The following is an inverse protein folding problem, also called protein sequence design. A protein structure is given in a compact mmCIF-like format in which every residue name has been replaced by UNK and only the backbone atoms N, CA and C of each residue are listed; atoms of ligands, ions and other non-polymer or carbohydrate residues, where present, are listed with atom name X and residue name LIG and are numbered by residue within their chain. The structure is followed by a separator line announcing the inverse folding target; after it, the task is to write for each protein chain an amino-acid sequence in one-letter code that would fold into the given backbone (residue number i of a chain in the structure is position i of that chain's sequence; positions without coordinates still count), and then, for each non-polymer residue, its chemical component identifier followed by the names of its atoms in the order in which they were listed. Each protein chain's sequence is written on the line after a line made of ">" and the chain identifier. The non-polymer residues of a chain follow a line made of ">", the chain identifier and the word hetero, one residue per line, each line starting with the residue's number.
data_IF_157768730657
#
_entry.id   IF_157768730657
#
_cell.length_a   1.000
_cell.length_b   1.000
_cell.length_c   1.000
_cell.angle_alpha   90.00
_cell.angle_beta   90.00
_cell.angle_gamma   90.00
#
_symmetry.space_group_name_H-M   'P 1'
#
loop_
_entity.id
_entity.type
_entity.pdbx_description
1 polymer ?
#
# COMPACT_ATOMS: atom_id res chain seq x y z
N UNK A 1 45.36 -62.77 -24.44
CA UNK A 1 44.51 -61.34 -25.06
C UNK A 1 44.42 -60.44 -23.17
N UNK A 2 44.15 -59.29 -24.08
CA UNK A 2 43.82 -58.40 -22.52
C UNK A 2 42.26 -57.86 -23.03
N UNK A 3 41.06 -58.11 -21.95
CA UNK A 3 39.72 -57.53 -22.38
C UNK A 3 39.85 -56.04 -21.60
N UNK A 4 39.14 -55.18 -22.48
CA UNK A 4 39.40 -53.58 -21.98
C UNK A 4 37.69 -53.80 -21.38
N UNK A 5 37.69 -53.30 -19.78
CA UNK A 5 37.32 -53.12 -18.60
C UNK A 5 36.43 -51.65 -19.43
N UNK A 6 35.00 -51.75 -20.02
CA UNK A 6 34.32 -50.30 -20.48
C UNK A 6 33.25 -50.09 -18.80
N UNK A 7 33.48 -48.74 -18.26
CA UNK A 7 33.52 -48.08 -17.23
C UNK A 7 32.14 -47.47 -17.81
N UNK A 8 30.84 -47.45 -17.25
CA UNK A 8 29.51 -47.23 -17.69
C UNK A 8 29.48 -46.10 -16.48
N UNK A 9 29.55 -45.06 -16.58
CA UNK A 9 28.74 -43.86 -15.80
C UNK A 9 27.48 -43.58 -16.36
N UNK A 10 26.55 -43.64 -15.19
CA UNK A 10 25.12 -43.64 -14.85
C UNK A 10 25.03 -41.97 -14.79
N UNK A 11 24.32 -41.45 -15.50
CA UNK A 11 24.07 -39.86 -14.71
C UNK A 11 22.73 -39.55 -14.62
N UNK A 12 22.31 -39.56 -12.82
CA UNK A 12 21.53 -39.80 -12.42
C UNK A 12 20.96 -38.06 -12.29
N UNK A 13 19.84 -37.99 -13.01
CA UNK A 13 19.36 -36.41 -13.06
C UNK A 13 18.25 -36.09 -12.06
N UNK A 14 18.70 -35.99 -10.87
CA UNK A 14 17.60 -35.45 -9.87
C UNK A 14 16.24 -34.33 -10.03
N UNK A 15 15.51 -34.79 -10.36
CA UNK A 15 14.38 -34.14 -10.29
C UNK A 15 13.73 -33.75 -9.37
N UNK A 16 14.03 -32.18 -8.70
CA UNK A 16 13.53 -31.30 -7.67
C UNK A 16 12.04 -31.24 -7.90
N UNK A 17 11.34 -31.72 -7.53
CA UNK A 17 10.01 -31.11 -7.22
C UNK A 17 9.45 -30.47 -6.36
N UNK A 18 9.43 -29.43 -6.59
CA UNK A 18 9.17 -28.34 -5.56
C UNK A 18 7.98 -28.25 -5.33
N UNK A 19 7.85 -28.61 -3.79
CA UNK A 19 6.11 -28.39 -3.54
C UNK A 19 5.69 -27.13 -3.57
N UNK A 20 4.34 -26.89 -4.00
CA UNK A 20 3.70 -25.75 -3.50
C UNK A 20 3.98 -25.02 -2.02
N UNK A 21 3.80 -23.89 -1.90
CA UNK A 21 3.80 -23.42 -0.33
C UNK A 21 2.43 -23.18 0.20
N UNK A 22 1.97 -24.05 0.80
CA UNK A 22 0.59 -23.88 1.08
C UNK A 22 0.60 -22.58 2.00
N UNK A 23 0.07 -21.14 2.00
CA UNK A 23 -0.45 -20.65 2.79
C UNK A 23 -1.48 -20.62 3.95
N UNK A 24 -0.62 -20.82 4.90
CA UNK A 24 -1.34 -20.90 6.21
C UNK A 24 -2.78 -20.21 6.45
N UNK A 25 -3.77 -20.95 7.53
CA UNK A 25 -4.88 -20.27 7.57
C UNK A 25 -5.32 -19.00 8.00
N UNK A 26 -5.35 -17.90 7.09
CA UNK A 26 -5.79 -16.48 7.60
C UNK A 26 -6.44 -16.21 8.68
N UNK A 27 -6.27 -15.80 9.62
CA UNK A 27 -6.50 -14.96 10.68
C UNK A 27 -7.86 -14.06 10.38
N UNK A 28 -9.00 -14.61 10.46
CA UNK A 28 -9.84 -14.05 9.88
C UNK A 28 -10.57 -12.68 10.32
N UNK A 29 -9.82 -12.41 11.77
CA UNK A 29 -10.18 -11.30 12.15
C UNK A 29 -8.82 -10.99 13.60
N UNK A 30 -8.55 -9.43 13.40
CA UNK A 30 -7.34 -8.62 13.56
C UNK A 30 -8.20 -7.16 14.20
N UNK A 31 -7.86 -6.84 15.89
CA UNK A 31 -8.10 -5.89 16.66
C UNK A 31 -7.01 -5.12 16.83
N UNK A 32 -6.75 -3.74 16.69
CA UNK A 32 -6.16 -2.46 17.36
C UNK A 32 -6.42 -1.69 18.58
N UNK A 33 -6.29 -1.89 19.75
CA UNK A 33 -6.93 -0.54 20.66
C UNK A 33 -5.68 0.35 20.94
N UNK A 34 -6.32 1.65 21.15
CA UNK A 34 -5.52 2.55 21.24
C UNK A 34 -6.61 3.62 22.87
N UNK A 35 -5.68 3.94 23.64
CA UNK A 35 -6.58 5.08 24.67
C UNK A 35 -5.03 6.51 24.58
N UNK A 36 -6.03 7.34 25.11
CA UNK A 36 -5.11 8.78 24.86
C UNK A 36 -6.28 9.60 25.95
N UNK A 37 -5.30 10.20 26.93
CA UNK A 37 -6.34 11.10 27.36
C UNK A 37 -5.94 12.88 27.01
N UNK A 38 -7.18 13.57 27.12
CA UNK A 38 -6.77 15.03 26.65
C UNK A 38 -7.60 16.00 27.00
N UNK A 39 -6.78 17.29 27.69
CA UNK A 39 -8.28 17.94 28.27
C UNK A 39 -8.75 17.04 29.49
N UNK A 40 -8.39 16.63 30.20
CA UNK A 40 -9.31 15.58 31.09
C UNK A 40 -10.13 14.96 30.73
N UNK A 41 -10.49 14.64 29.71
CA UNK A 41 -10.87 13.33 28.90
C UNK A 41 -10.49 12.21 28.82
N UNK A 42 -11.08 10.96 28.55
CA UNK A 42 -10.12 9.85 28.37
C UNK A 42 -10.59 9.20 27.14
N UNK A 43 -10.13 8.88 26.15
CA UNK A 43 -10.52 9.01 24.67
C UNK A 43 -9.86 7.05 24.29
N UNK A 44 -10.60 6.33 24.14
CA UNK A 44 -10.90 4.98 23.53
C UNK A 44 -11.11 4.61 21.97
N UNK A 45 -10.40 3.87 21.78
CA UNK A 45 -10.42 3.93 20.12
C UNK A 45 -10.26 2.41 19.95
N UNK A 46 -11.55 1.33 19.27
CA UNK A 46 -10.91 -0.07 19.14
C UNK A 46 -11.39 -0.01 17.41
N UNK A 47 -10.49 -0.43 16.52
CA UNK A 47 -10.72 -1.12 15.75
C UNK A 47 -10.42 -2.22 15.45
N UNK A 48 -11.05 -2.88 14.61
CA UNK A 48 -11.77 -4.36 14.10
C UNK A 48 -11.33 -4.59 12.93
N UNK A 49 -10.85 -5.39 12.18
CA UNK A 49 -10.23 -5.50 10.92
C UNK A 49 -10.47 -7.24 10.38
N UNK A 50 -11.58 -7.77 9.87
CA UNK A 50 -12.41 -9.15 9.79
C UNK A 50 -12.22 -9.12 8.02
N UNK A 51 -11.53 -10.57 7.43
CA UNK A 51 -11.39 -10.97 6.62
C UNK A 51 -12.80 -11.25 6.00
N UNK A 52 -13.33 -10.66 4.89
CA UNK A 52 -14.04 -10.81 4.51
C UNK A 52 -14.77 -11.64 3.15
N UNK A 53 -13.80 -12.75 2.90
CA UNK A 53 -13.74 -13.65 2.03
C UNK A 53 -12.90 -13.39 0.99
N UNK A 54 -12.97 -11.80 0.07
CA UNK A 54 -12.59 -11.68 -1.05
C UNK A 54 -11.53 -11.46 -1.63
N UNK A 55 -10.41 -11.53 -2.55
CA UNK A 55 -9.23 -11.19 -2.76
C UNK A 55 -9.71 -10.10 -4.07
N UNK A 56 -8.99 -8.87 -4.31
CA UNK A 56 -9.26 -7.79 -5.52
C UNK A 56 -8.04 -7.07 -5.45
N UNK A 57 -7.55 -7.26 -6.76
CA UNK A 57 -5.81 -7.18 -6.78
C UNK A 57 -5.18 -7.45 -6.26
N UNK A 58 -5.13 -9.09 -6.33
CA UNK A 58 -4.41 -10.07 -5.39
C UNK A 58 -4.27 -10.02 -3.98
N UNK A 59 -4.92 -8.78 -3.53
CA UNK A 59 -5.14 -8.51 -2.16
C UNK A 59 -6.26 -8.60 -1.15
N UNK A 60 -6.12 -9.74 -0.37
CA UNK A 60 -7.40 -10.06 0.95
C UNK A 60 -8.12 -8.40 1.03
N UNK A 61 -9.30 -8.18 1.00
CA UNK A 61 -10.14 -7.33 1.10
C UNK A 61 -10.45 -7.56 2.70
N UNK A 62 -10.69 -6.43 3.56
CA UNK A 62 -11.14 -6.39 4.85
C UNK A 62 -12.16 -5.27 4.73
N UNK A 63 -13.56 -5.87 6.11
CA UNK A 63 -14.11 -4.75 6.61
C UNK A 63 -13.63 -4.44 7.74
N UNK A 64 -13.30 -3.27 8.48
CA UNK A 64 -12.42 -2.64 9.39
C UNK A 64 -13.76 -1.61 9.98
N UNK A 65 -14.24 -1.86 11.12
CA UNK A 65 -15.28 -1.71 12.09
C UNK A 65 -14.40 -0.72 13.44
N UNK A 66 -14.92 0.34 13.53
CA UNK A 66 -14.29 1.37 13.92
C UNK A 66 -15.03 2.23 15.40
N UNK A 67 -14.82 1.61 16.55
CA UNK A 67 -15.69 2.73 17.61
C UNK A 67 -14.30 3.23 18.31
N UNK A 68 -15.04 4.14 18.81
CA UNK A 68 -14.46 5.68 19.59
C UNK A 68 -15.27 6.18 20.44
N UNK A 69 -15.00 5.63 21.77
CA UNK A 69 -15.49 6.23 22.99
C UNK A 69 -14.79 6.90 23.62
N UNK A 70 -15.07 8.41 23.81
CA UNK A 70 -14.68 9.54 25.31
C UNK A 70 -15.91 9.46 26.28
N UNK A 71 -15.10 9.52 27.52
CA UNK A 71 -15.46 9.08 28.89
C UNK A 71 -15.00 10.96 29.12
N UNK A 72 -15.75 11.40 29.32
CA UNK A 72 -15.60 13.26 30.84
C UNK A 72 -14.96 12.78 31.87
N UNK A 73 -14.33 13.89 32.58
CA UNK A 73 -13.90 14.30 33.43
C UNK A 73 -14.76 13.55 34.74
N UNK A 74 -16.16 14.27 34.37
CA UNK A 74 -16.88 12.99 35.58
C UNK A 74 -17.37 11.67 34.95
N UNK A 75 -17.22 10.80 35.90
CA UNK A 75 -17.70 9.40 35.48
C UNK A 75 -18.97 8.95 34.89
N UNK A 76 -20.05 10.03 34.93
CA UNK A 76 -21.53 9.55 34.24
C UNK A 76 -21.23 10.17 32.63
N UNK A 77 -20.19 11.11 32.24
CA UNK A 77 -20.61 11.28 30.63
C UNK A 77 -19.43 10.85 30.04
N UNK A 78 -20.52 9.62 29.12
CA UNK A 78 -19.87 8.79 28.06
C UNK A 78 -20.38 9.39 26.77
N UNK A 79 -19.84 9.13 25.71
CA UNK A 79 -20.21 9.49 24.38
C UNK A 79 -19.57 8.01 23.56
N UNK A 80 -20.29 7.45 22.16
CA UNK A 80 -19.68 6.73 21.80
C UNK A 80 -20.14 6.81 19.95
N UNK A 81 -18.85 7.02 18.87
CA UNK A 81 -19.13 7.22 17.48
C UNK A 81 -18.60 5.63 17.06
N UNK A 82 -19.08 5.06 16.02
CA UNK A 82 -18.92 4.18 14.96
C UNK A 82 -19.10 4.35 14.03
N UNK A 83 -18.29 3.93 12.97
CA UNK A 83 -18.05 3.75 11.82
C UNK A 83 -17.64 2.48 11.04
N UNK A 84 -17.62 2.37 10.11
CA UNK A 84 -17.75 1.17 9.53
C UNK A 84 -17.26 0.90 8.00
N UNK A 85 -16.68 0.22 7.48
CA UNK A 85 -16.03 0.23 5.63
C UNK A 85 -14.94 -0.69 5.38
N UNK A 86 -14.33 -0.66 4.03
CA UNK A 86 -13.43 -1.56 4.22
C UNK A 86 -11.96 -0.91 4.39
N UNK A 87 -11.18 -1.87 4.57
CA UNK A 87 -9.50 -1.83 4.46
C UNK A 87 -8.59 -2.88 3.60
N UNK A 88 -7.67 -2.67 3.82
CA UNK A 88 -6.70 -3.60 2.99
C UNK A 88 -5.27 -3.80 3.90
N UNK A 89 -4.76 -5.01 4.07
CA UNK A 89 -3.72 -5.49 4.80
C UNK A 89 -2.32 -4.36 3.49
N UNK A 90 -1.66 -4.01 4.18
CA UNK A 90 -0.07 -4.09 3.37
C UNK A 90 0.70 -3.44 4.09
N UNK A 91 1.93 -4.13 3.65
CA UNK A 91 3.09 -4.18 4.32
C UNK A 91 3.50 -3.89 5.67
N UNK A 92 2.32 -4.97 6.57
CA UNK A 92 2.47 -5.06 7.87
C UNK A 92 1.75 -4.35 8.64
N UNK A 93 0.67 -3.60 8.18
CA UNK A 93 -0.28 -2.90 8.51
C UNK A 93 -1.41 -2.49 7.59
N UNK A 94 -2.82 -2.46 8.59
CA UNK A 94 -3.92 -2.28 8.09
C UNK A 94 -3.96 -0.69 7.34
N UNK A 95 -4.88 -0.37 6.15
CA UNK A 95 -5.19 0.88 6.17
C UNK A 95 -6.70 0.40 5.25
N UNK A 96 -7.66 2.00 5.41
CA UNK A 96 -9.11 1.92 4.96
C UNK A 96 -9.69 3.36 5.37
N UNK A 97 -10.75 3.32 5.39
CA UNK A 97 -11.69 4.40 5.76
C UNK A 97 -13.14 3.60 6.27
N UNK A 98 -13.28 4.39 7.33
CA UNK A 98 -14.89 4.12 8.16
C UNK A 98 -15.71 5.10 8.15
N UNK A 99 -16.83 5.50 7.56
CA UNK A 99 -17.58 6.53 7.47
C UNK A 99 -18.34 6.37 8.82
N UNK A 100 -18.69 7.56 9.50
CA UNK A 100 -18.17 8.96 9.51
C UNK A 100 -16.78 9.39 10.34
N UNK A 101 -16.09 8.38 10.50
CA UNK A 101 -14.93 8.55 11.33
C UNK A 101 -13.48 8.44 10.34
N UNK A 102 -13.63 8.41 9.21
CA UNK A 102 -12.76 8.64 7.78
C UNK A 102 -11.75 7.65 7.97
N UNK A 103 -10.12 8.39 7.38
CA UNK A 103 -9.61 7.49 7.21
C UNK A 103 -8.74 6.31 8.91
N UNK A 104 -8.66 4.85 8.58
CA UNK A 104 -7.71 4.53 9.20
C UNK A 104 -7.07 3.79 9.06
N UNK A 105 -5.82 4.04 10.03
CA UNK A 105 -4.60 3.50 9.65
C UNK A 105 -4.34 2.65 11.24
N UNK A 106 -3.63 1.15 10.96
CA UNK A 106 -3.07 0.85 12.00
C UNK A 106 -1.79 -0.39 11.78
N UNK A 107 -0.37 -0.19 12.50
CA UNK A 107 0.50 -1.13 12.06
C UNK A 107 0.93 -2.01 13.27
N UNK A 108 1.36 -2.99 13.30
CA UNK A 108 1.75 -3.61 14.53
C UNK A 108 3.54 -3.33 14.95
N UNK A 109 4.16 -3.30 16.30
CA UNK A 109 5.16 -2.66 16.71
C UNK A 109 6.05 -3.23 15.89
N UNK A 110 5.74 -4.72 15.39
CA UNK A 110 6.98 -5.42 14.95
C UNK A 110 7.58 -5.26 13.13
N UNK A 111 6.35 -4.50 12.90
CA UNK A 111 6.16 -3.68 11.66
C UNK A 111 6.42 -2.70 11.20
N UNK A 112 6.08 -1.77 12.38
CA UNK A 112 6.83 -0.07 12.20
C UNK A 112 8.16 0.19 12.47
N UNK A 113 8.22 0.50 10.93
CA UNK A 113 9.37 0.88 10.79
C UNK A 113 10.51 2.01 11.31
N UNK A 114 9.08 3.07 11.51
CA UNK A 114 9.44 4.08 12.29
C UNK A 114 10.42 4.30 13.81
N UNK A 115 9.84 3.30 14.75
CA UNK A 115 9.89 3.15 16.13
C UNK A 115 10.15 1.99 16.81
N UNK A 116 9.19 0.87 15.78
CA UNK A 116 9.29 -0.50 16.72
C UNK A 116 7.67 -0.54 17.64
N UNK A 117 6.88 0.50 17.82
CA UNK A 117 5.65 0.47 18.82
C UNK A 117 4.47 -0.08 18.18
N UNK A 118 4.33 0.46 16.75
CA UNK A 118 2.98 0.20 16.55
C UNK A 118 2.33 1.89 16.36
N UNK A 119 1.46 1.98 15.32
CA UNK A 119 0.60 3.05 15.55
C UNK A 119 -0.86 2.80 15.00
N UNK A 120 -1.55 3.42 16.10
CA UNK A 120 -2.98 3.44 15.25
C UNK A 120 -3.33 4.91 15.36
N UNK A 121 -4.06 5.45 14.01
CA UNK A 121 -4.48 6.73 13.92
C UNK A 121 -5.99 6.53 13.11
N UNK A 122 -6.48 7.46 13.54
CA UNK A 122 -8.26 7.79 13.10
C UNK A 122 -8.65 9.10 12.65
N UNK A 123 -8.95 9.31 11.56
CA UNK A 123 -8.97 10.85 11.01
C UNK A 123 -10.01 11.65 11.88
N UNK A 124 -10.67 11.15 12.91
CA UNK A 124 -11.89 11.72 13.40
C UNK A 124 -11.52 12.20 14.89
N UNK A 125 -11.52 13.47 15.56
CA UNK A 125 -10.87 14.07 16.54
C UNK A 125 -11.34 13.41 17.96
N UNK A 126 -12.58 12.84 17.61
CA UNK A 126 -13.09 12.38 18.96
C UNK A 126 -12.59 10.43 19.07
N UNK A 127 -11.70 10.67 18.42
CA UNK A 127 -10.65 8.94 18.41
C UNK A 127 -9.59 9.19 19.07
N UNK A 128 -9.15 8.17 19.98
CA UNK A 128 -7.84 7.83 20.44
C UNK A 128 -6.85 7.65 19.14
N UNK A 129 -5.69 8.05 19.40
CA UNK A 129 -4.38 8.11 18.40
C UNK A 129 -3.03 7.77 19.14
N UNK A 130 -2.66 6.57 18.69
CA UNK A 130 -1.04 6.15 19.89
C UNK A 130 -0.88 4.29 18.78
N UNK A 131 0.35 3.97 20.43
CA UNK A 131 0.42 2.89 20.09
C UNK A 131 -0.69 1.85 20.65
N UNK A 132 -1.37 1.52 19.46
CA UNK A 132 -1.98 0.17 19.74
C UNK A 132 -1.85 -0.94 20.65
N UNK A 133 -2.56 -1.39 21.33
CA UNK A 133 -2.77 -2.94 22.08
C UNK A 133 -3.23 -3.87 21.01
N UNK A 134 -2.86 -5.11 20.91
CA UNK A 134 -3.00 -5.74 19.58
C UNK A 134 -3.91 -6.78 20.42
N UNK A 135 -5.05 -7.62 19.38
CA UNK A 135 -5.12 -8.84 20.29
C UNK A 135 -5.69 -9.41 18.46
N UNK A 136 -4.73 -10.57 18.36
CA UNK A 136 -5.04 -11.53 16.90
C UNK A 136 -5.93 -13.15 17.85
N UNK A 137 -7.05 -12.74 17.07
CA UNK A 137 -7.88 -14.55 17.40
C UNK A 137 -9.01 -14.57 17.96
N UNK A 138 -10.06 -15.17 18.05
CA UNK A 138 -10.79 -15.85 18.00
C UNK A 138 -11.60 -14.78 19.27
N UNK A 139 -12.89 -14.00 18.72
CA UNK A 139 -14.04 -13.59 19.17
C UNK A 139 -14.73 -14.28 18.69
N UNK A 140 -15.58 -15.79 19.66
CA UNK A 140 -16.72 -15.93 19.27
C UNK A 140 -17.88 -15.50 18.12
N UNK A 141 -17.77 -16.13 16.63
CA UNK A 141 -18.85 -15.80 15.82
C UNK A 141 -20.22 -15.60 15.78
N UNK A 142 -20.27 -14.13 15.95
CA UNK A 142 -21.93 -13.91 15.90
C UNK A 142 -22.64 -14.67 14.63
N UNK A 143 -23.33 -15.41 14.29
CA UNK A 143 -23.71 -16.45 13.40
C UNK A 143 -23.90 -15.21 12.10
N UNK A 144 -23.64 -16.00 10.90
CA UNK A 144 -23.51 -15.23 9.49
C UNK A 144 -24.21 -15.97 8.75
N UNK A 145 -25.53 -15.23 8.03
CA UNK A 145 -26.64 -15.68 7.24
C UNK A 145 -25.64 -16.19 5.99
N UNK A 146 -26.18 -16.65 4.72
CA UNK A 146 -25.75 -17.33 3.42
C UNK A 146 -26.06 -15.88 2.37
N UNK A 147 -25.65 -16.37 1.28
CA UNK A 147 -26.02 -16.38 0.09
C UNK A 147 -24.39 -14.94 -0.54
N UNK A 148 -23.74 -15.28 -1.60
CA UNK A 148 -24.01 -16.35 -2.91
C UNK A 148 -23.06 -16.41 -3.78
N UNK A 149 -23.05 -17.45 -4.79
CA UNK A 149 -22.06 -17.64 -5.73
C UNK A 149 -21.84 -16.94 -7.16
N UNK A 150 -20.77 -16.80 -8.16
CA UNK A 150 -20.93 -16.82 -9.39
C UNK A 150 -20.72 -15.86 -10.23
N UNK A 151 -20.18 -15.37 -11.35
CA UNK A 151 -19.46 -16.57 -12.61
C UNK A 151 -18.59 -15.88 -13.27
N UNK A 152 -17.41 -16.36 -13.75
CA UNK A 152 -16.44 -15.96 -14.73
C UNK A 152 -17.09 -16.44 -16.64
N UNK A 153 -16.58 -15.64 -17.39
CA UNK A 153 -15.88 -16.03 -18.84
C UNK A 153 -14.71 -15.37 -18.74
N UNK A 154 -14.17 -15.77 -20.16
CA UNK A 154 -12.97 -15.48 -20.79
C UNK A 154 -12.60 -15.19 -22.36
N UNK A 155 -11.81 -15.18 -23.05
CA UNK A 155 -11.32 -14.46 -23.87
C UNK A 155 -11.49 -14.25 -25.24
N UNK A 156 -11.12 -13.18 -26.26
CA UNK A 156 -10.54 -13.39 -27.31
C UNK A 156 -10.06 -11.99 -28.21
N UNK A 157 -8.91 -11.44 -28.31
CA UNK A 157 -7.93 -11.12 -29.97
C UNK A 157 -8.72 -10.16 -30.53
N UNK A 158 -7.61 -8.97 -30.12
CA UNK A 158 -6.42 -7.50 -31.13
C UNK A 158 -6.96 -7.23 -32.71
N UNK A 159 -6.75 -5.65 -32.80
CA UNK A 159 -6.06 -5.05 -34.02
C UNK A 159 -6.06 -3.52 -33.28
N UNK A 160 -4.40 -2.93 -33.29
CA UNK A 160 -3.82 -2.02 -34.19
C UNK A 160 -4.83 -0.47 -34.77
N UNK A 161 -3.85 0.25 -34.31
CA UNK A 161 -2.73 0.88 -34.09
C UNK A 161 -2.84 2.30 -33.71
N UNK A 162 -2.19 2.83 -32.85
CA UNK A 162 -1.01 4.02 -33.03
C UNK A 162 -2.14 5.12 -32.20
N UNK A 163 -1.39 6.10 -31.37
CA UNK A 163 -1.70 7.71 -30.98
C UNK A 163 -2.15 7.73 -29.64
N UNK A 164 -2.14 7.20 -28.54
CA UNK A 164 -2.58 7.48 -27.47
C UNK A 164 -1.46 6.24 -26.09
N UNK A 165 -1.24 6.70 -25.55
CA UNK A 165 -0.82 5.13 -24.21
C UNK A 165 -2.04 5.48 -23.19
N UNK A 166 -3.31 3.96 -23.95
CA UNK A 166 -4.22 3.73 -22.85
C UNK A 166 -4.13 2.79 -23.44
N UNK A 167 -3.30 1.42 -22.51
CA UNK A 167 -3.45 0.47 -22.34
C UNK A 167 -3.72 -0.05 -21.06
N UNK A 168 -5.05 -0.44 -20.81
CA UNK A 168 -6.20 -0.90 -19.70
C UNK A 168 -5.34 -1.82 -18.69
N UNK A 169 -4.47 -2.34 -19.09
CA UNK A 169 -3.51 -3.12 -18.57
C UNK A 169 -1.98 -1.84 -18.22
N UNK A 170 -1.68 -1.72 -16.51
CA UNK A 170 -0.87 -0.88 -16.23
C UNK A 170 0.67 -1.52 -16.73
N UNK A 171 1.79 -0.57 -17.26
CA UNK A 171 2.47 -1.00 -17.62
C UNK A 171 3.68 -1.90 -17.22
N UNK A 172 4.30 -2.77 -17.25
CA UNK A 172 4.92 -3.90 -16.62
C UNK A 172 6.26 -3.29 -15.81
N UNK A 173 5.95 -4.13 -14.42
CA UNK A 173 6.88 -3.10 -13.26
C UNK A 173 6.37 -3.56 -12.05
N UNK A 174 7.35 -3.30 -11.04
CA UNK A 174 7.12 -4.12 -9.73
C UNK A 174 6.27 -3.32 -8.59
N UNK A 175 5.02 -3.70 -7.90
CA UNK A 175 4.57 -2.49 -7.21
C UNK A 175 5.11 -1.92 -6.08
N UNK A 176 5.23 -0.58 -5.92
CA UNK A 176 5.67 0.33 -4.77
C UNK A 176 4.42 0.96 -4.37
N UNK A 177 4.80 1.19 -3.39
CA UNK A 177 3.78 2.24 -2.18
C UNK A 177 4.59 3.71 -2.66
N UNK A 178 3.51 5.00 -3.03
CA UNK A 178 4.07 6.29 -3.08
C UNK A 178 2.98 6.87 -1.92
N UNK A 179 2.68 7.72 -1.19
CA UNK A 179 1.93 8.85 -0.63
C UNK A 179 1.12 8.28 -0.18
N UNK A 180 0.51 6.84 0.41
CA UNK A 180 -0.50 6.29 -0.17
C UNK A 180 -1.28 5.85 -0.92
N UNK A 181 -0.70 6.18 -2.17
CA UNK A 181 -0.97 5.46 -3.64
C UNK A 181 0.01 4.11 -4.20
N UNK A 182 -0.65 3.40 -4.85
CA UNK A 182 0.05 2.51 -5.76
C UNK A 182 0.53 2.16 -6.99
N UNK A 183 1.56 2.53 -6.79
CA UNK A 183 2.42 2.89 -8.42
C UNK A 183 3.48 1.78 -8.92
N UNK A 184 3.55 1.27 -10.09
CA UNK A 184 4.56 0.81 -10.91
C UNK A 184 5.79 0.84 -11.19
N UNK A 185 6.72 0.47 -10.79
CA UNK A 185 7.94 1.24 -11.26
C UNK A 185 8.88 0.36 -12.40
N UNK A 186 9.23 0.36 -13.17
CA UNK A 186 9.69 -0.26 -14.31
C UNK A 186 11.12 -0.06 -14.64
N UNK A 187 12.28 -1.16 -14.52
CA UNK A 187 13.71 -0.35 -14.39
C UNK A 187 14.14 -0.71 -16.16
N UNK A 188 13.07 -1.49 -16.63
CA UNK A 188 13.70 -1.08 -17.95
C UNK A 188 13.13 -0.33 -19.02
N UNK A 189 11.86 0.04 -18.77
CA UNK A 189 11.33 1.89 -19.48
C UNK A 189 11.98 2.67 -18.60
N UNK A 190 12.27 2.40 -17.30
CA UNK A 190 12.67 3.98 -16.32
C UNK A 190 11.54 4.69 -15.81
N UNK A 191 10.51 3.97 -15.84
CA UNK A 191 9.14 4.28 -15.72
C UNK A 191 8.44 4.17 -14.31
N UNK A 192 8.54 5.37 -13.93
CA UNK A 192 7.19 5.09 -12.28
C UNK A 192 5.77 5.63 -12.34
N UNK A 193 4.88 5.17 -12.46
CA UNK A 193 3.78 5.40 -13.10
C UNK A 193 2.47 5.08 -11.81
N UNK A 194 1.59 6.12 -11.37
CA UNK A 194 -0.06 5.87 -11.12
C UNK A 194 -0.17 4.20 -11.61
N UNK A 195 -0.53 3.56 -10.35
CA UNK A 195 -1.40 2.24 -11.01
C UNK A 195 -2.84 2.46 -10.03
N UNK A 196 -3.06 2.68 -8.57
CA UNK A 196 -3.68 3.17 -7.69
C UNK A 196 -3.55 4.12 -7.26
N UNK A 197 -4.37 5.67 -7.70
CA UNK A 197 -3.52 6.97 -7.20
C UNK A 197 -4.89 6.60 -5.97
N UNK A 198 -4.43 7.26 -4.88
CA UNK A 198 -5.41 7.10 -3.16
C UNK A 198 -6.53 8.64 -4.03
N UNK A 199 -7.32 7.88 -2.90
CA UNK A 199 -9.13 8.77 -3.21
C UNK A 199 -8.79 9.95 -3.14
N UNK A 200 -7.42 10.68 -2.29
CA UNK A 200 -7.92 12.21 -2.29
C UNK A 200 -6.95 12.81 -3.19
N UNK A 201 -6.42 12.12 -4.66
CA UNK A 201 -6.00 12.68 -5.81
C UNK A 201 -6.50 12.38 -7.25
N UNK A 202 -7.34 10.99 -7.17
CA UNK A 202 -7.67 10.27 -8.41
C UNK A 202 -8.48 11.28 -9.39
N UNK A 203 -9.01 12.19 -9.18
CA UNK A 203 -10.15 13.21 -9.76
C UNK A 203 -8.31 14.21 -10.47
N UNK A 204 -7.25 14.07 -9.68
CA UNK A 204 -6.36 15.29 -10.64
C UNK A 204 -5.51 13.82 -11.18
N UNK A 205 -5.09 12.81 -10.66
CA UNK A 205 -4.31 11.86 -10.88
C UNK A 205 -4.52 10.54 -11.84
N UNK A 206 -4.88 10.47 -12.75
CA UNK A 206 -5.79 9.16 -13.17
C UNK A 206 -3.88 7.79 -13.38
N UNK A 207 -4.79 6.65 -13.00
CA UNK A 207 -4.21 5.56 -13.39
C UNK A 207 -3.51 5.91 -14.58
N UNK A 208 -2.11 5.35 -14.96
CA UNK A 208 -1.23 5.57 -16.09
C UNK A 208 -0.64 6.85 -15.91
N UNK A 209 -1.02 7.70 -15.03
CA UNK A 209 -0.09 8.59 -14.95
C UNK A 209 1.35 8.44 -14.71
N UNK A 210 2.64 9.47 -15.67
CA UNK A 210 3.72 9.19 -15.13
C UNK A 210 3.84 9.79 -14.10
N UNK A 211 4.62 9.29 -12.76
CA UNK A 211 5.54 10.00 -11.60
C UNK A 211 6.99 10.48 -11.89
N UNK A 212 7.14 9.12 -12.74
CA UNK A 212 8.86 9.72 -12.82
C UNK A 212 9.11 9.09 -13.73
N UNK A 213 10.14 9.53 -15.01
CA UNK A 213 10.78 9.00 -16.06
C UNK A 213 12.44 8.80 -15.89
N UNK A 214 13.16 7.82 -15.84
CA UNK A 214 14.65 8.74 -15.93
C UNK A 214 14.87 6.67 -15.71
N UNK A 215 16.47 7.02 -14.92
CA UNK A 215 17.34 5.67 -14.92
C UNK A 215 17.06 5.42 -13.10
N UNK A 216 16.02 3.99 -13.75
CA UNK A 216 16.03 3.51 -12.34
C UNK A 216 17.13 1.94 -12.52
N UNK A 217 17.50 1.66 -11.57
CA UNK A 217 18.21 0.41 -11.58
C UNK A 217 18.59 0.05 -9.43
N UNK A 218 19.06 -1.16 -9.34
CA UNK A 218 19.30 -1.66 -8.03
C UNK A 218 21.03 -1.42 -7.72
N UNK A 219 21.01 -0.27 -6.02
CA UNK A 219 22.83 -0.18 -5.87
C UNK A 219 23.31 0.81 -7.27
N UNK A 220 22.67 1.85 -8.02
CA UNK A 220 23.11 2.97 -8.74
C UNK A 220 22.61 3.74 -8.54
N UNK A 221 22.90 4.89 -8.75
CA UNK A 221 22.57 6.37 -8.78
C UNK A 221 21.44 6.57 -9.32
N UNK A 222 19.95 6.82 -8.90
CA UNK A 222 19.02 6.89 -9.63
C UNK A 222 19.09 8.61 -9.73
N UNK A 223 18.74 8.87 -11.20
CA UNK A 223 18.23 10.14 -11.46
C UNK A 223 17.36 10.37 -13.00
N UNK A 224 16.60 11.50 -12.97
CA UNK A 224 15.26 11.68 -13.90
C UNK A 224 14.50 12.82 -13.70
N UNK A 225 13.32 12.94 -14.57
CA UNK A 225 12.85 14.11 -14.15
C UNK A 225 11.39 13.20 -13.50
N UNK A 226 11.04 14.06 -12.37
CA UNK A 226 9.56 13.74 -11.61
C UNK A 226 8.57 15.00 -12.05
N UNK A 227 7.43 14.11 -12.05
CA UNK A 227 5.77 15.09 -12.81
C UNK A 227 5.65 15.79 -11.26
N UNK A 228 4.88 16.75 -11.02
CA UNK A 228 4.14 17.56 -9.93
C UNK A 228 3.15 17.68 -10.79
N UNK A 229 1.77 16.90 -9.72
CA UNK A 229 0.52 17.19 -10.51
C UNK A 229 -0.22 18.23 -9.59
N UNK A 230 -1.16 18.82 -10.16
CA UNK A 230 -2.12 19.95 -9.47
C UNK A 230 -3.50 19.71 -10.15
N UNK A 231 -4.44 19.82 -9.50
CA UNK A 231 -6.24 19.88 -10.21
C UNK A 231 -5.80 20.88 -11.00
N UNK A 232 -6.22 20.81 -12.04
CA UNK A 232 -6.70 21.96 -13.52
C UNK A 232 -5.44 22.75 -14.03
N UNK A 233 -4.57 21.94 -13.84
CA UNK A 233 -3.30 21.86 -14.45
C UNK A 233 -2.55 21.13 -15.11
N UNK A 234 -1.46 21.02 -16.07
CA UNK A 234 -0.79 20.30 -17.00
C UNK A 234 0.37 19.62 -15.55
N UNK A 235 0.93 18.51 -15.61
CA UNK A 235 2.20 17.86 -15.08
C UNK A 235 2.90 18.98 -14.95
N UNK A 236 4.03 19.61 -13.86
CA UNK A 236 5.51 20.13 -13.48
C UNK A 236 6.05 19.35 -13.93
N UNK A 237 7.39 19.12 -14.98
CA UNK A 237 8.53 18.35 -14.98
C UNK A 237 9.40 19.15 -13.62
N UNK A 238 10.13 18.30 -13.05
CA UNK A 238 11.65 19.27 -12.21
C UNK A 238 12.67 17.25 -12.44
N UNK A 239 13.86 17.77 -12.16
CA UNK A 239 14.83 17.22 -11.94
C UNK A 239 14.87 16.45 -10.78
N UNK A 240 15.20 15.10 -10.60
CA UNK A 240 15.55 14.98 -9.18
C UNK A 240 16.83 13.51 -9.35
N UNK A 241 17.27 13.37 -8.21
CA UNK A 241 18.41 12.20 -8.31
C UNK A 241 18.61 12.01 -6.46
N UNK A 242 18.70 10.08 -6.56
CA UNK A 242 18.54 9.86 -5.48
C UNK A 242 19.13 8.14 -5.44
N UNK A 243 18.43 7.73 -4.64
CA UNK A 243 19.60 6.46 -4.24
C UNK A 243 17.84 5.33 -4.57
N UNK A 244 18.55 4.36 -5.14
CA UNK A 244 17.94 2.85 -4.99
C UNK A 244 18.26 1.98 -3.89
N UNK A 245 17.68 1.24 -2.49
CA UNK A 245 18.31 0.10 -1.62
C UNK A 245 17.52 -0.37 -1.54
N UNK A 246 17.85 -1.98 -2.28
CA UNK A 246 16.98 -3.13 -2.34
C UNK A 246 16.86 -4.15 -0.96
N UNK A 247 18.05 -3.97 -0.22
CA UNK A 247 18.32 -4.49 1.52
C UNK A 247 16.95 -3.37 1.89
N UNK A 248 16.74 -2.26 2.12
CA UNK A 248 15.93 -1.46 2.56
C UNK A 248 14.18 -1.19 1.99
N UNK A 249 14.27 -2.04 1.07
CA UNK A 249 13.06 -1.77 0.27
C UNK A 249 12.47 -0.81 -0.33
N UNK A 250 13.63 -0.09 -0.72
CA UNK A 250 12.97 2.21 -0.48
C UNK A 250 14.12 2.50 -1.45
N UNK A 251 13.04 3.32 -2.44
CA UNK A 251 13.42 4.16 -3.24
C UNK A 251 13.18 5.75 -2.81
N UNK A 252 14.60 6.57 -2.88
CA UNK A 252 14.07 8.01 -2.15
C UNK A 252 14.78 8.91 -3.58
N UNK A 253 14.14 9.50 -4.46
CA UNK A 253 14.49 10.53 -5.05
C UNK A 253 14.23 11.77 -3.79
N UNK A 254 15.11 13.15 -4.40
CA UNK A 254 15.26 14.51 -4.24
C UNK A 254 15.27 15.68 -5.28
N UNK A 255 14.59 16.48 -5.30
CA UNK A 255 14.92 17.28 -6.35
C UNK A 255 14.45 19.04 -5.29
N UNK A 256 14.52 20.28 -5.94
CA UNK A 256 13.91 21.29 -5.86
C UNK A 256 12.81 21.17 -6.53
N UNK A 257 11.49 20.87 -6.19
CA UNK A 257 10.19 20.66 -6.45
C UNK A 257 9.37 22.01 -6.70
N UNK A 258 8.55 22.13 -8.04
CA UNK A 258 8.31 23.43 -8.83
C UNK A 258 7.18 24.78 -8.19
N UNK A 259 7.45 25.60 -7.86
CA UNK A 259 6.80 26.49 -7.20
C UNK A 259 5.58 27.23 -8.25
N UNK A 260 4.46 27.37 -7.92
CA UNK A 260 3.33 27.42 -8.83
C UNK A 260 2.55 29.07 -8.03
N UNK A 261 2.09 29.73 -9.42
CA UNK A 261 1.11 30.73 -9.52
C UNK A 261 0.17 30.38 -10.87
N UNK A 262 -1.02 30.13 -9.58
CA UNK A 262 -2.06 29.15 -10.15
C UNK A 262 -1.63 27.63 -11.20
N UNK A 263 -1.31 27.50 -12.73
CA UNK A 263 -0.53 26.69 -12.91
C UNK A 263 1.18 26.95 -13.70
N UNK A 264 1.22 28.08 -13.39
CA UNK A 264 2.28 28.83 -13.90
C UNK A 264 3.43 28.21 -13.17
N UNK A 265 4.89 27.39 -13.21
CA UNK A 265 5.77 27.15 -12.54
C UNK A 265 6.66 28.80 -12.50
N UNK A 266 6.63 29.48 -11.32
CA UNK A 266 7.54 30.27 -10.97
C UNK A 266 8.76 30.62 -10.35
N UNK A 267 9.25 29.25 -9.63
CA UNK A 267 10.57 28.53 -9.42
C UNK A 267 10.70 27.75 -9.22
N UNK A 268 11.48 27.09 -8.33
CA UNK A 268 11.82 25.32 -7.48
C UNK A 268 12.53 25.72 -6.44
N UNK A 269 12.31 25.02 -5.89
CA UNK A 269 12.33 24.99 -3.72
C UNK A 269 12.70 23.25 -3.45
N UNK A 270 13.29 23.53 -2.74
CA UNK A 270 14.10 22.18 -2.17
C UNK A 270 12.88 21.71 -0.62
N UNK A 271 12.15 22.93 -0.39
CA UNK A 271 11.76 22.97 0.62
C UNK A 271 9.69 22.56 0.05
N UNK A 272 10.00 22.46 -1.50
CA UNK A 272 8.15 22.08 -2.18
C UNK A 272 7.67 20.73 -1.23
N UNK A 273 6.68 20.63 -1.21
CA UNK A 273 5.46 19.48 -0.80
C UNK A 273 6.61 18.27 -1.71
N UNK A 274 6.50 18.93 -2.98
CA UNK A 274 7.24 17.58 -4.12
C UNK A 274 8.53 17.47 -4.10
N UNK A 275 9.54 18.32 -3.04
CA UNK A 275 11.06 18.08 -3.35
C UNK A 275 11.71 16.84 -2.71
N UNK A 276 10.77 15.71 -1.97
CA UNK A 276 11.31 14.04 -2.02
C UNK A 276 9.98 13.05 -1.99
N UNK A 277 10.93 12.71 -2.68
CA UNK A 277 9.52 11.44 -3.36
C UNK A 277 10.19 10.11 -2.62
N UNK A 278 9.48 9.76 -2.00
CA UNK A 278 9.58 8.02 -1.11
C UNK A 278 8.86 7.02 -1.94
N UNK A 279 9.65 5.83 -1.88
CA UNK A 279 8.89 4.89 -2.53
C UNK A 279 9.09 3.58 -1.77
N UNK A 280 8.10 2.99 -1.18
CA UNK A 280 8.34 1.75 -0.33
C UNK A 280 7.93 0.27 -1.27
N UNK A 281 8.68 -0.66 -1.30
CA UNK A 281 8.60 -1.59 -1.92
C UNK A 281 6.96 -2.26 -1.62
N UNK A 282 6.10 -2.83 -2.27
CA UNK A 282 5.23 -3.97 -1.98
C UNK A 282 5.31 -5.28 -1.93
N UNK A 283 6.45 -6.00 -1.73
CA UNK A 283 6.18 -7.08 -0.68
C UNK A 283 5.49 -8.29 -1.01
N UNK A 284 5.15 -8.96 -2.55
CA UNK A 284 4.30 -9.96 -2.74
C UNK A 284 4.87 -11.32 -2.21
N UNK A 285 4.42 -11.15 -0.76
CA UNK A 285 4.96 -12.89 -0.09
C UNK A 285 3.76 -14.02 -0.32
#
# INVERSE_FOLDING_TARGET
>A
MKIPRIILLILVAGVSLSLPARAGPITDRWSAEATQTRAGRTYRTVATFTYDGMVSNGRALWRVDVRCEVRGPGANETSAVTGSGTAMLAQGGWSGNAPPLGDVYAIEAENDLGNGKGKLEVGNPNCASGIPVLRQGLHRALPKSEQDEGTKPSPTVAQTLAGRASSKDPPAGRPWMHNGSMVFADPETGLIVYHEPKASIRDVVPPGAVLFRGRLGPNRPVGGTAYAFKAGCPPAPYPVTGTYSDHAYTLRLRGAGPVRRGCEVVGYSDGSPHATLLFTYLLDD
#
